data_IF_978726910138
#
_entry.id   IF_978726910138
#
_cell.length_a   1.000
_cell.length_b   1.000
_cell.length_c   1.000
_cell.angle_alpha   90.00
_cell.angle_beta   90.00
_cell.angle_gamma   90.00
#
_symmetry.space_group_name_H-M   'P 1'
#
loop_
_entity.id
_entity.type
_entity.pdbx_description
1 polymer ?
#
# COMPACT_ATOMS: atom_id res chain seq x y z
N UNK A 1 -25.52 25.53 -3.84
CA UNK A 1 -24.34 24.91 -4.34
C UNK A 1 -23.30 26.25 -4.84
N UNK A 2 -22.11 25.57 -4.19
CA UNK A 2 -20.83 27.10 -4.67
C UNK A 2 -19.65 26.07 -4.88
N UNK A 3 -18.67 26.45 -5.07
CA UNK A 3 -16.85 26.23 -6.05
C UNK A 3 -16.53 25.47 -4.97
N UNK A 4 -16.10 24.62 -5.51
CA UNK A 4 -15.20 23.22 -4.63
C UNK A 4 -14.09 24.33 -4.56
N UNK A 5 -13.35 24.30 -3.14
CA UNK A 5 -12.12 24.81 -2.89
C UNK A 5 -11.31 24.02 -2.51
N UNK A 6 -10.59 23.39 -3.20
CA UNK A 6 -10.25 22.38 -2.33
C UNK A 6 -8.19 23.27 -2.49
N UNK A 7 -7.43 22.76 -1.66
CA UNK A 7 -6.18 23.00 -1.16
C UNK A 7 -4.95 22.35 -2.31
N UNK A 8 -4.77 23.35 -2.92
CA UNK A 8 -3.39 23.03 -3.55
C UNK A 8 -2.25 22.04 -2.78
N UNK A 9 -2.64 21.00 -2.91
CA UNK A 9 -0.99 20.30 -1.86
C UNK A 9 -0.19 19.90 -2.86
N UNK A 10 0.81 20.61 -3.95
CA UNK A 10 2.17 20.51 -4.01
C UNK A 10 2.75 19.59 -3.60
N UNK A 11 3.25 18.95 -4.63
CA UNK A 11 4.04 17.41 -4.28
C UNK A 11 5.37 17.94 -3.98
N UNK A 12 6.53 18.02 -2.87
CA UNK A 12 7.57 18.56 -2.36
C UNK A 12 7.97 17.44 -1.77
N UNK A 13 9.70 17.51 -2.07
CA UNK A 13 10.86 16.86 -1.09
C UNK A 13 10.86 17.38 0.35
N UNK A 14 10.92 17.00 0.62
CA UNK A 14 10.94 17.32 2.47
C UNK A 14 12.21 16.74 2.87
N UNK A 15 13.41 17.29 3.58
CA UNK A 15 14.25 16.93 3.55
C UNK A 15 14.87 15.42 2.21
N UNK A 16 15.96 15.42 2.78
CA UNK A 16 16.67 13.89 2.43
C UNK A 16 15.75 12.51 1.39
N UNK A 17 14.89 12.78 2.42
CA UNK A 17 14.58 10.96 2.64
C UNK A 17 12.74 10.99 2.78
N UNK A 18 12.08 12.24 2.30
CA UNK A 18 10.50 12.41 2.31
C UNK A 18 9.88 12.99 1.63
N UNK A 19 8.44 12.44 1.34
CA UNK A 19 8.15 13.63 0.17
C UNK A 19 6.39 14.33 0.80
N UNK A 20 5.96 14.95 0.70
CA UNK A 20 4.59 15.65 1.02
C UNK A 20 4.43 15.47 -0.12
N UNK A 21 2.63 15.74 -0.25
CA UNK A 21 1.93 15.72 -1.25
C UNK A 21 0.35 15.47 -0.89
N UNK A 22 -0.66 15.35 -1.55
CA UNK A 22 -1.96 15.22 -1.97
C UNK A 22 -2.11 13.86 -1.99
N UNK A 23 -2.82 13.07 -1.37
CA UNK A 23 -3.64 11.27 -1.39
C UNK A 23 -2.39 10.35 -2.02
N UNK A 24 -1.12 10.85 -0.85
CA UNK A 24 -0.44 9.39 -0.87
C UNK A 24 -1.11 8.51 -0.86
N UNK A 25 -1.50 8.12 -0.05
CA UNK A 25 -2.96 7.31 0.39
C UNK A 25 -4.03 7.42 -0.72
N UNK A 26 -3.99 6.52 -1.58
CA UNK A 26 -3.01 5.78 -2.11
C UNK A 26 -2.52 5.33 -3.41
N UNK A 27 -2.20 6.98 -3.56
CA UNK A 27 -1.09 7.22 -5.13
C UNK A 27 -0.39 6.46 -5.18
N UNK A 28 0.59 6.44 -3.84
CA UNK A 28 2.20 5.74 -4.19
C UNK A 28 2.01 4.18 -4.15
N UNK A 29 1.02 3.69 -3.49
CA UNK A 29 0.87 2.35 -4.26
C UNK A 29 0.37 2.17 -5.67
N UNK A 30 -0.25 2.71 -6.17
CA UNK A 30 -0.19 3.15 -7.70
C UNK A 30 0.72 3.35 -8.32
N UNK A 31 1.76 4.37 -8.07
CA UNK A 31 3.04 4.38 -7.96
C UNK A 31 4.21 2.98 -8.15
N UNK A 32 4.32 2.27 -7.31
CA UNK A 32 4.94 1.37 -6.98
C UNK A 32 4.02 0.07 -8.04
N UNK A 33 3.12 0.01 -8.08
CA UNK A 33 2.12 -0.69 -8.99
C UNK A 33 3.02 -0.72 -10.75
N UNK A 34 2.71 0.54 -11.21
CA UNK A 34 3.06 0.70 -12.75
C UNK A 34 4.51 0.84 -12.61
N UNK A 35 5.54 0.94 -11.48
CA UNK A 35 6.74 0.26 -11.70
C UNK A 35 7.55 -1.40 -11.60
N UNK A 36 6.37 -1.47 -10.69
CA UNK A 36 6.24 -3.24 -10.49
C UNK A 36 5.89 -3.95 -12.42
N UNK A 37 4.93 -2.99 -12.44
CA UNK A 37 4.08 -3.77 -14.32
C UNK A 37 5.56 -3.40 -15.46
N UNK A 38 6.62 -2.95 -15.41
CA UNK A 38 7.63 -2.18 -16.24
C UNK A 38 8.65 -2.73 -16.01
N UNK A 39 9.02 -3.48 -14.30
CA UNK A 39 10.18 -4.28 -14.30
C UNK A 39 10.34 -5.28 -13.98
N UNK A 40 9.19 -6.13 -13.03
CA UNK A 40 9.00 -7.31 -13.34
C UNK A 40 8.81 -8.10 -15.14
N UNK A 41 9.67 -8.71 -15.19
CA UNK A 41 10.16 -9.53 -15.97
C UNK A 41 10.18 -11.19 -16.30
N UNK A 42 9.40 -11.83 -15.27
CA UNK A 42 9.21 -13.47 -15.41
C UNK A 42 8.35 -13.61 -16.21
N UNK A 43 8.46 -15.03 -16.88
CA UNK A 43 7.76 -15.65 -17.85
C UNK A 43 6.86 -16.81 -17.33
N UNK A 44 7.44 -17.24 -15.75
CA UNK A 44 6.78 -17.83 -15.38
C UNK A 44 5.33 -17.54 -14.42
N UNK A 45 5.21 -16.39 -14.56
CA UNK A 45 4.28 -15.56 -13.83
C UNK A 45 3.33 -14.73 -14.97
N UNK A 46 2.05 -14.49 -14.11
CA UNK A 46 1.49 -13.64 -15.27
C UNK A 46 1.07 -12.54 -13.96
N UNK A 47 1.50 -11.20 -14.23
CA UNK A 47 1.20 -10.12 -13.77
C UNK A 47 -0.15 -8.98 -14.19
N UNK A 48 -0.85 -8.98 -12.75
CA UNK A 48 -2.05 -8.17 -12.98
C UNK A 48 -1.45 -6.73 -11.99
N UNK A 49 -1.78 -6.02 -12.52
CA UNK A 49 -2.01 -4.66 -12.06
C UNK A 49 -3.68 -3.78 -11.56
N UNK A 50 -4.04 -3.70 -10.54
CA UNK A 50 -5.42 -3.46 -10.19
C UNK A 50 -5.58 -2.60 -9.33
N UNK A 51 -5.72 -1.08 -9.90
CA UNK A 51 -6.30 0.02 -9.58
C UNK A 51 -7.94 0.20 -9.24
N UNK A 52 -8.14 -0.33 -8.05
CA UNK A 52 -9.54 -0.09 -7.65
C UNK A 52 -10.09 1.01 -6.78
N UNK A 53 -11.50 1.29 -6.96
CA UNK A 53 -11.95 2.40 -6.13
C UNK A 53 -12.66 2.21 -5.15
N UNK A 54 -13.39 2.53 -4.12
CA UNK A 54 -14.24 2.63 -3.46
C UNK A 54 -13.62 1.60 -2.58
N UNK A 55 -12.34 1.23 -1.98
CA UNK A 55 -12.19 0.87 -1.06
C UNK A 55 -12.22 1.58 0.40
N UNK A 56 -12.67 2.72 0.57
CA UNK A 56 -13.21 3.16 2.16
C UNK A 56 -14.01 2.96 2.39
N UNK A 57 -15.13 2.24 1.14
CA UNK A 57 -16.84 2.26 1.40
C UNK A 57 -17.09 0.95 1.29
N UNK A 58 -15.73 -0.23 1.26
CA UNK A 58 -15.99 -1.65 1.03
C UNK A 58 -15.36 -2.46 0.06
N UNK A 59 -14.30 -2.16 -0.05
CA UNK A 59 -13.44 -2.91 -1.11
C UNK A 59 -14.40 -3.28 -2.18
N UNK A 60 -15.53 -2.91 -2.99
CA UNK A 60 -15.88 -3.18 -3.87
C UNK A 60 -15.60 -3.85 -5.09
N UNK A 61 -14.55 -2.71 -5.69
CA UNK A 61 -13.34 -3.32 -6.90
C UNK A 61 -12.68 -3.89 -6.71
N UNK A 62 -12.00 -4.29 -5.36
CA UNK A 62 -11.18 -5.01 -5.37
C UNK A 62 -12.15 -5.72 -4.88
N UNK A 63 -12.76 -6.56 -4.65
CA UNK A 63 -13.65 -8.18 -4.48
C UNK A 63 -13.99 -8.82 -6.18
N UNK A 64 -14.49 -7.96 -6.65
CA UNK A 64 -15.09 -8.03 -8.11
C UNK A 64 -14.04 -7.84 -8.94
N UNK A 65 -12.73 -7.50 -9.03
CA UNK A 65 -11.57 -7.48 -9.53
C UNK A 65 -11.43 -9.37 -9.71
N UNK A 66 -11.25 -9.37 -8.35
CA UNK A 66 -10.47 -10.49 -7.73
C UNK A 66 -11.65 -11.89 -8.02
N UNK A 67 -12.50 -11.94 -8.36
CA UNK A 67 -13.77 -13.09 -8.48
C UNK A 67 -13.59 -13.01 -10.23
N UNK A 68 -13.18 -11.95 -10.46
CA UNK A 68 -12.97 -12.13 -12.03
C UNK A 68 -11.44 -12.82 -12.60
N UNK A 69 -10.73 -12.23 -12.28
CA UNK A 69 -9.30 -12.77 -12.17
C UNK A 69 -8.67 -13.66 -11.67
N UNK A 70 -9.64 -14.49 -10.56
CA UNK A 70 -9.15 -15.59 -10.03
C UNK A 70 -7.60 -16.05 -9.63
N UNK A 71 -6.93 -14.83 -9.08
CA UNK A 71 -5.53 -15.39 -8.98
C UNK A 71 -5.27 -15.34 -7.82
N UNK A 72 -3.87 -16.53 -8.19
CA UNK A 72 -3.14 -17.79 -7.37
C UNK A 72 -2.81 -16.54 -5.25
N UNK A 73 -2.45 -15.75 -5.87
CA UNK A 73 -1.51 -14.86 -5.10
C UNK A 73 -1.87 -13.37 -5.34
N UNK A 74 -2.78 -12.63 -4.30
CA UNK A 74 -2.58 -11.05 -4.05
C UNK A 74 -1.79 -10.62 -3.40
N UNK A 75 -0.83 -9.42 -4.06
CA UNK A 75 -0.48 -8.54 -2.87
C UNK A 75 -0.94 -7.23 -3.10
N UNK A 76 -1.60 -6.67 -1.63
CA UNK A 76 -2.04 -5.14 -1.48
C UNK A 76 -1.56 -4.03 -1.30
N UNK A 77 -0.98 -3.52 -1.73
CA UNK A 77 -0.49 -2.65 -1.51
C UNK A 77 -1.00 -0.94 -1.54
N UNK A 78 -0.36 -0.64 0.22
CA UNK A 78 -1.46 0.08 0.89
C UNK A 78 -0.48 0.94 1.86
N UNK A 79 -0.96 2.41 2.18
CA UNK A 79 -0.12 2.90 3.06
C UNK A 79 -0.90 2.82 4.52
N UNK A 80 0.25 2.72 5.86
CA UNK A 80 -0.25 2.60 6.91
C UNK A 80 0.66 3.78 7.55
N UNK A 81 -0.22 3.82 8.97
CA UNK A 81 0.44 4.85 10.15
C UNK A 81 1.49 4.76 10.70
N UNK A 82 2.62 5.67 10.15
CA UNK A 82 3.52 5.90 11.67
C UNK A 82 3.25 6.42 12.64
N UNK A 83 3.69 5.93 13.86
CA UNK A 83 3.52 6.24 15.26
C UNK A 83 4.96 7.11 15.82
N UNK A 84 5.78 7.50 14.77
CA UNK A 84 6.76 8.76 14.93
C UNK A 84 6.93 10.00 14.71
N UNK A 85 5.34 9.87 14.87
CA UNK A 85 4.84 11.85 14.03
C UNK A 85 4.30 12.02 15.43
N UNK A 86 4.27 13.99 16.11
CA UNK A 86 3.31 13.95 17.36
C UNK A 86 2.28 13.52 17.33
N UNK A 87 1.50 13.50 18.39
CA UNK A 87 0.28 13.08 19.14
C UNK A 87 -0.37 11.76 18.42
N UNK A 88 0.07 10.41 18.15
CA UNK A 88 0.11 9.32 17.87
C UNK A 88 0.81 8.64 18.84
N UNK A 89 -0.16 7.35 19.08
CA UNK A 89 -0.06 6.45 20.16
C UNK A 89 1.32 5.35 19.55
N UNK A 90 2.31 5.62 20.18
CA UNK A 90 3.50 4.97 19.25
C UNK A 90 3.42 2.83 19.58
N UNK A 91 2.49 2.81 20.51
CA UNK A 91 2.20 1.14 21.29
C UNK A 91 1.41 0.55 20.66
N UNK A 92 0.22 1.30 20.08
CA UNK A 92 -0.36 1.50 19.03
C UNK A 92 -0.28 1.12 17.48
N UNK A 93 1.10 2.02 17.14
CA UNK A 93 1.34 2.01 15.52
C UNK A 93 2.51 2.29 15.98
N UNK A 94 3.20 0.65 15.69
CA UNK A 94 4.74 0.62 16.10
C UNK A 94 5.51 0.99 14.72
N UNK A 95 4.85 1.39 13.40
CA UNK A 95 5.63 1.85 12.47
C UNK A 95 6.58 2.89 12.27
N UNK A 96 7.62 3.23 11.79
CA UNK A 96 8.32 4.29 11.38
C UNK A 96 8.64 4.53 10.12
N UNK A 97 8.55 5.73 9.86
CA UNK A 97 9.01 5.89 8.52
C UNK A 97 10.70 6.23 8.55
N UNK A 98 10.95 5.67 7.11
CA UNK A 98 12.33 5.55 7.08
C UNK A 98 13.09 3.77 8.08
N UNK A 99 12.10 3.30 8.12
CA UNK A 99 12.70 1.61 8.41
C UNK A 99 12.08 0.56 7.88
N UNK A 100 12.01 0.77 6.16
CA UNK A 100 11.19 -0.17 5.38
C UNK A 100 9.58 -0.23 5.14
N UNK A 101 9.02 -0.99 4.49
CA UNK A 101 7.91 -1.38 4.44
C UNK A 101 7.16 -1.63 5.63
N UNK A 102 5.66 -1.55 5.80
CA UNK A 102 5.16 -1.87 6.74
C UNK A 102 4.68 -3.67 6.28
N UNK A 103 4.27 -4.76 6.94
CA UNK A 103 3.58 -5.90 6.77
C UNK A 103 2.60 -5.99 7.47
N UNK A 104 1.32 -6.06 7.15
CA UNK A 104 0.28 -5.85 7.76
C UNK A 104 -0.13 -7.61 8.53
N UNK A 105 -0.36 -7.73 9.65
CA UNK A 105 -0.10 -9.55 10.03
C UNK A 105 -1.67 -9.66 9.93
N UNK A 106 -2.52 -8.63 10.56
CA UNK A 106 -3.90 -8.73 10.38
C UNK A 106 -4.77 -7.88 10.57
N UNK A 107 -6.33 -7.51 10.51
CA UNK A 107 -7.40 -6.96 10.37
C UNK A 107 -8.79 -7.38 10.89
N UNK A 108 -9.48 -7.07 11.15
CA UNK A 108 -10.66 -7.16 11.02
C UNK A 108 -11.44 -7.64 10.18
N UNK A 109 -10.74 -7.44 8.59
CA UNK A 109 -11.34 -7.74 7.46
C UNK A 109 -10.27 -8.50 6.60
N UNK A 110 -8.89 -9.12 7.15
CA UNK A 110 -7.76 -9.08 6.71
C UNK A 110 -7.40 -10.79 7.49
N UNK A 111 -7.07 -11.50 6.92
CA UNK A 111 -6.12 -12.82 7.70
C UNK A 111 -5.13 -13.54 6.62
N UNK A 112 -3.98 -12.67 6.70
CA UNK A 112 -2.63 -13.16 5.70
C UNK A 112 -2.98 -15.18 5.82
N UNK A 113 -2.40 -15.14 4.67
CA UNK A 113 -1.90 -17.04 4.70
C UNK A 113 -0.48 -16.72 5.19
N UNK A 114 -0.26 -17.39 6.04
CA UNK A 114 0.70 -17.63 6.48
C UNK A 114 2.20 -18.08 6.34
N UNK A 115 1.83 -18.75 4.82
CA UNK A 115 3.50 -19.42 4.62
C UNK A 115 3.72 -17.66 3.79
N UNK A 116 2.68 -17.58 3.22
CA UNK A 116 3.71 -16.13 2.59
C UNK A 116 3.84 -14.96 3.23
N UNK A 117 3.42 -15.03 4.88
CA UNK A 117 3.70 -13.45 5.56
C UNK A 117 5.44 -14.22 6.36
N UNK A 118 5.51 -15.88 6.43
CA UNK A 118 7.09 -16.22 6.63
C UNK A 118 7.69 -16.03 5.42
N UNK A 119 7.48 -16.03 4.35
CA UNK A 119 8.52 -15.69 3.15
C UNK A 119 8.91 -14.26 3.19
N UNK A 120 7.54 -13.28 2.91
CA UNK A 120 7.93 -11.78 3.33
C UNK A 120 8.85 -11.83 4.54
N UNK A 121 8.95 -11.79 5.61
CA UNK A 121 9.72 -12.05 6.83
C UNK A 121 10.86 -12.38 6.39
N UNK A 122 11.29 -13.77 5.70
CA UNK A 122 12.17 -14.37 5.42
C UNK A 122 13.41 -13.61 3.95
N UNK A 123 13.00 -12.46 3.31
CA UNK A 123 13.27 -11.62 2.55
C UNK A 123 13.50 -10.42 2.85
N UNK A 124 12.42 -9.80 4.01
CA UNK A 124 13.66 -8.69 4.70
C UNK A 124 14.63 -8.57 5.95
N UNK A 125 14.92 -10.27 5.89
CA UNK A 125 16.03 -10.69 6.77
C UNK A 125 17.41 -10.64 5.70
N UNK A 126 17.05 -11.05 4.29
CA UNK A 126 18.25 -11.63 3.68
C UNK A 126 19.21 -10.45 3.25
N UNK A 127 18.63 -9.33 3.79
CA UNK A 127 19.84 -8.07 3.65
C UNK A 127 20.10 -7.31 5.10
#
# INVERSE_FOLDING_TARGET
MGDFISPEANFACWGEDKVVGKALDNRIGCAMMAELLQTVNNPEITLYGVGSVEEEVGLRGAQTSAEHIKPDVVIVLDTAVAGDVPGIDNIKYPLKLGNGPGLMLFDKRYFPNQKLVAAFKKLCHAE
#
